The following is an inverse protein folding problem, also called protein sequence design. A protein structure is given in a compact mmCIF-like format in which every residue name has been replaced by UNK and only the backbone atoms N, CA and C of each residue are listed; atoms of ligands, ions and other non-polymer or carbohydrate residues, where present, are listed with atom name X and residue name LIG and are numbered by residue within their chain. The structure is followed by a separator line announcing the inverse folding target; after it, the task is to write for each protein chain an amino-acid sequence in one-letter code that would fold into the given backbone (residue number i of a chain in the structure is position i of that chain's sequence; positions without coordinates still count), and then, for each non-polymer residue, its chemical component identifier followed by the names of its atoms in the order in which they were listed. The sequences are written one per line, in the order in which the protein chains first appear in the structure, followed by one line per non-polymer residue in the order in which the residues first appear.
data_IF_863451408325
#
_entry.id   IF_863451408325
#
_cell.length_a   1.000
_cell.length_b   1.000
_cell.length_c   1.000
_cell.angle_alpha   90.00
_cell.angle_beta   90.00
_cell.angle_gamma   90.00
#
_symmetry.space_group_name_H-M   'P 1'
#
loop_
_entity.id
_entity.type
_entity.pdbx_description
1 polymer ?
#
# COMPACT_ATOMS: atom_id res chain seq x y z
N UNK A 1 18.87 11.50 13.67
CA UNK A 1 17.86 12.00 12.88
C UNK A 1 16.52 10.82 13.72
N UNK A 2 16.59 9.14 14.08
CA UNK A 2 15.74 8.16 14.73
C UNK A 2 15.93 8.92 16.43
N UNK A 3 16.36 9.59 16.84
CA UNK A 3 16.34 10.79 18.59
C UNK A 3 15.18 11.61 18.22
N UNK A 4 15.70 12.59 17.04
CA UNK A 4 14.61 13.98 17.06
C UNK A 4 13.29 13.33 16.18
N UNK A 5 12.82 12.21 15.68
CA UNK A 5 11.80 11.63 15.11
C UNK A 5 11.12 11.14 16.56
N UNK A 6 11.96 10.59 17.80
CA UNK A 6 11.51 10.28 18.96
C UNK A 6 10.57 11.69 20.08
N UNK A 7 11.73 12.09 19.89
CA UNK A 7 11.42 13.54 20.38
C UNK A 7 10.25 13.95 19.93
N UNK A 8 10.05 14.03 18.74
CA UNK A 8 9.06 14.99 17.97
C UNK A 8 7.90 14.03 18.13
N UNK A 9 7.71 12.71 18.30
CA UNK A 9 6.11 11.76 18.38
C UNK A 9 5.81 11.73 19.95
N UNK A 10 6.79 12.30 21.37
CA UNK A 10 6.45 12.89 22.31
C UNK A 10 5.94 14.24 22.52
N UNK A 11 6.69 14.90 21.67
CA UNK A 11 5.74 16.36 21.85
C UNK A 11 4.67 16.50 21.39
N UNK A 12 3.87 17.29 21.95
CA UNK A 12 2.66 17.93 21.74
C UNK A 12 2.87 19.59 20.70
N UNK A 13 3.11 19.04 19.60
CA UNK A 13 3.92 19.66 18.72
C UNK A 13 2.35 20.03 17.14
N UNK A 14 2.82 21.38 16.90
CA UNK A 14 1.69 21.68 15.80
C UNK A 14 2.26 20.90 14.43
N UNK A 15 3.30 20.34 14.58
CA UNK A 15 3.40 19.73 13.39
C UNK A 15 3.35 18.46 13.36
N UNK A 16 2.73 17.94 12.18
CA UNK A 16 1.37 16.76 12.52
C UNK A 16 2.17 15.76 11.40
N UNK A 17 3.54 15.39 10.60
CA UNK A 17 4.03 15.37 10.11
C UNK A 17 4.94 15.23 9.58
N UNK A 18 6.52 13.77 9.90
CA UNK A 18 7.71 14.45 9.64
C UNK A 18 7.91 12.70 8.34
N UNK A 19 9.09 13.06 7.72
CA UNK A 19 9.89 11.76 6.82
C UNK A 19 10.80 11.42 7.57
N UNK A 20 11.43 10.04 7.56
CA UNK A 20 12.61 9.31 7.70
C UNK A 20 12.47 8.03 7.01
N UNK A 21 13.52 8.15 5.91
CA UNK A 21 14.08 6.90 5.04
C UNK A 21 12.90 6.39 4.18
N UNK A 22 12.29 7.53 3.72
CA UNK A 22 11.01 7.27 2.44
C UNK A 22 9.64 6.63 3.34
N UNK A 23 9.50 6.62 4.95
CA UNK A 23 8.21 6.38 5.68
C UNK A 23 8.19 8.36 6.02
N UNK A 24 6.79 8.07 5.67
CA UNK A 24 6.08 9.56 6.83
C UNK A 24 5.16 9.08 7.56
N UNK A 25 5.64 10.09 8.68
CA UNK A 25 5.01 9.97 10.26
C UNK A 25 4.19 11.06 10.15
N UNK A 26 2.33 10.37 10.61
CA UNK A 26 1.47 11.57 10.37
C UNK A 26 1.14 11.55 12.41
N UNK A 27 0.70 11.88 12.70
CA UNK A 27 0.05 12.14 13.96
C UNK A 27 -1.27 12.87 13.64
N UNK A 28 -2.45 11.86 14.35
CA UNK A 28 -3.46 12.11 14.57
C UNK A 28 -3.63 12.23 16.50
N UNK A 29 -4.62 12.59 17.11
CA UNK A 29 -4.77 12.84 18.56
C UNK A 29 -4.80 11.66 19.07
N UNK A 30 -4.57 10.43 18.82
CA UNK A 30 -4.71 8.93 19.57
C UNK A 30 -3.62 8.18 19.33
N UNK A 31 -3.27 8.26 17.81
CA UNK A 31 -2.14 7.51 16.78
C UNK A 31 -1.48 8.42 16.18
N UNK A 32 -0.12 7.68 15.97
CA UNK A 32 0.81 7.77 14.65
C UNK A 32 0.69 7.04 13.30
N UNK A 33 0.40 7.79 11.76
CA UNK A 33 0.15 6.73 11.20
C UNK A 33 1.53 6.90 10.53
N UNK A 34 2.25 5.56 10.03
CA UNK A 34 3.22 5.69 9.03
C UNK A 34 2.74 4.78 8.14
N UNK A 35 3.29 5.75 6.89
CA UNK A 35 3.08 5.45 5.11
C UNK A 35 4.05 5.29 4.23
N UNK A 36 4.40 5.00 3.22
CA UNK A 36 5.39 5.15 2.37
C UNK A 36 5.29 6.43 1.46
N UNK A 37 6.37 7.13 1.67
CA UNK A 37 6.23 8.82 0.51
C UNK A 37 5.97 8.55 -0.59
N UNK A 38 4.90 9.43 -1.13
CA UNK A 38 5.03 9.66 -2.72
C UNK A 38 5.93 9.57 -4.08
N UNK A 39 6.91 10.22 -3.46
CA UNK A 39 8.08 10.26 -4.04
C UNK A 39 8.94 9.28 -4.06
N UNK A 40 9.08 8.09 -3.46
CA UNK A 40 9.64 6.90 -2.94
C UNK A 40 9.03 5.23 -3.67
N UNK A 41 7.31 5.86 -4.36
CA UNK A 41 7.43 4.44 -5.05
C UNK A 41 7.87 4.09 -5.66
N UNK A 42 8.61 4.46 -6.72
CA UNK A 42 9.14 4.55 -8.21
C UNK A 42 10.49 3.60 -7.72
N UNK A 43 11.15 3.43 -6.48
CA UNK A 43 12.01 2.89 -5.61
C UNK A 43 11.53 1.26 -5.12
N UNK A 44 9.75 1.15 -5.12
CA UNK A 44 9.56 0.19 -4.88
C UNK A 44 9.25 -1.24 -5.87
N UNK A 45 10.13 -2.27 -5.77
CA UNK A 45 10.51 -3.04 -7.18
C UNK A 45 8.96 -4.26 -7.21
N UNK A 46 8.86 -4.19 -8.32
CA UNK A 46 7.89 -5.50 -8.53
C UNK A 46 8.54 -6.65 -8.81
N UNK A 47 7.61 -7.11 -7.86
CA UNK A 47 7.59 -8.93 -7.70
C UNK A 47 6.81 -9.82 -8.66
N UNK A 48 7.46 -11.19 -9.16
CA UNK A 48 5.86 -12.35 -10.07
C UNK A 48 5.14 -12.77 -8.98
N UNK A 49 3.86 -12.48 -8.97
CA UNK A 49 2.67 -13.22 -8.67
C UNK A 49 2.86 -14.50 -8.53
N UNK A 50 2.33 -15.70 -7.58
CA UNK A 50 2.56 -16.49 -7.59
C UNK A 50 1.73 -17.71 -6.76
N UNK A 51 1.07 -18.67 -7.52
CA UNK A 51 0.02 -19.36 -6.93
C UNK A 51 0.55 -20.35 -5.39
N UNK A 52 1.86 -21.00 -6.06
CA UNK A 52 2.47 -21.89 -4.81
C UNK A 52 2.99 -21.89 -3.54
N UNK A 53 3.42 -20.04 -3.51
CA UNK A 53 3.90 -19.44 -2.51
C UNK A 53 3.25 -18.20 -2.51
N UNK A 54 3.76 -17.40 -1.09
CA UNK A 54 3.44 -16.15 -0.65
C UNK A 54 5.05 -15.43 -1.18
N UNK A 55 4.37 -14.56 -1.70
CA UNK A 55 5.78 -13.72 -2.10
C UNK A 55 5.36 -12.19 -0.95
N UNK A 56 7.07 -11.74 -0.77
CA UNK A 56 6.96 -10.85 0.63
C UNK A 56 7.24 -9.50 -0.57
N UNK A 57 5.98 -8.39 -0.86
CA UNK A 57 6.48 -7.59 -1.07
C UNK A 57 6.35 -6.34 -0.75
N UNK A 58 7.88 -5.39 -0.64
CA UNK A 58 8.28 -3.94 0.04
C UNK A 58 8.16 -4.71 1.27
N UNK A 59 8.20 -5.54 1.68
CA UNK A 59 8.63 -5.97 3.28
C UNK A 59 7.53 -5.12 3.94
N UNK A 60 6.41 -5.65 3.18
CA UNK A 60 4.64 -4.97 4.19
C UNK A 60 3.62 -5.74 4.13
N UNK A 61 3.88 -6.93 3.04
CA UNK A 61 2.78 -7.70 2.62
C UNK A 61 3.45 -9.19 1.80
N UNK A 62 2.41 -9.72 2.69
CA UNK A 62 2.75 -11.53 1.93
C UNK A 62 1.65 -11.70 0.81
N UNK A 63 1.59 -11.94 0.16
CA UNK A 63 0.95 -11.87 -1.31
C UNK A 63 1.03 -13.37 -2.01
N UNK A 64 -0.21 -13.70 -2.18
CA UNK A 64 -0.29 -15.15 -3.29
C UNK A 64 -1.86 -15.14 -4.51
N UNK A 65 -1.76 -15.70 -5.24
CA UNK A 65 -2.60 -15.69 -6.33
C UNK A 65 -3.31 -16.94 -5.93
N UNK A 66 -4.87 -17.29 -6.21
CA UNK A 66 -5.75 -18.61 -6.54
C UNK A 66 -4.76 -19.01 -7.47
N UNK A 67 -4.22 -18.68 -8.48
CA UNK A 67 -3.85 -19.13 -10.13
C UNK A 67 -2.68 -18.74 -10.76
N UNK A 68 -2.01 -19.40 -11.45
CA UNK A 68 -1.12 -18.94 -11.85
C UNK A 68 -1.66 -17.99 -13.02
N UNK A 69 -0.78 -16.69 -13.76
CA UNK A 69 -0.95 -15.77 -14.36
C UNK A 69 0.30 -15.22 -14.76
N UNK A 70 -0.18 -14.51 -15.71
CA UNK A 70 1.07 -13.07 -15.73
C UNK A 70 0.85 -12.12 -15.19
N UNK A 71 1.35 -11.64 -14.01
CA UNK A 71 1.00 -10.86 -13.05
C UNK A 71 2.76 -10.23 -12.83
N UNK A 72 2.47 -8.65 -11.64
CA UNK A 72 3.29 -8.56 -11.09
C UNK A 72 2.59 -7.89 -9.81
N UNK A 73 3.13 -8.09 -8.83
CA UNK A 73 3.15 -7.13 -7.94
C UNK A 73 3.64 -5.58 -7.61
N UNK A 74 3.11 -4.39 -8.13
CA UNK A 74 3.98 -3.67 -8.11
C UNK A 74 2.48 -2.41 -7.15
N UNK A 75 2.86 -1.35 -6.49
CA UNK A 75 2.29 0.17 -5.96
C UNK A 75 1.35 -0.09 -7.20
N UNK A 76 -0.01 0.27 -6.46
CA UNK A 76 -0.97 0.32 -7.26
C UNK A 76 -0.99 2.18 -8.03
N UNK A 77 -0.82 3.33 -7.51
CA UNK A 77 -0.27 4.55 -7.43
C UNK A 77 -1.34 5.53 -8.46
N UNK A 78 -1.21 6.54 -8.90
CA UNK A 78 -2.06 7.25 -9.27
C UNK A 78 -3.05 6.43 -10.76
N UNK A 79 -2.38 5.62 -11.90
CA UNK A 79 -2.71 5.17 -12.65
C UNK A 79 -3.77 3.78 -11.82
N UNK A 80 -3.56 3.17 -10.98
CA UNK A 80 -4.41 2.14 -10.58
C UNK A 80 -5.55 2.73 -9.86
N UNK A 81 -5.98 3.98 -9.12
CA UNK A 81 -6.66 4.95 -8.74
C UNK A 81 -7.56 5.51 -9.99
N UNK A 82 -7.66 5.76 -10.85
CA UNK A 82 -7.71 5.95 -11.83
C UNK A 82 -8.79 4.91 -12.29
N UNK A 83 -8.44 3.43 -12.29
CA UNK A 83 -8.99 2.65 -12.52
C UNK A 83 -10.08 2.25 -12.24
N UNK A 84 -10.03 2.78 -9.87
CA UNK A 84 -10.86 1.87 -9.58
C UNK A 84 -11.75 3.01 -9.07
N UNK A 85 -11.43 4.23 -9.67
CA UNK A 85 -12.33 5.29 -9.57
C UNK A 85 -13.93 4.93 -11.28
N UNK A 86 -12.88 4.52 -11.94
CA UNK A 86 -13.90 4.44 -13.47
C UNK A 86 -14.58 2.90 -13.00
N UNK A 87 -14.34 2.43 -12.02
CA UNK A 87 -15.18 1.38 -11.68
C UNK A 87 -16.00 1.48 -10.67
N UNK A 88 -15.98 2.91 -10.25
CA UNK A 88 -17.08 3.34 -8.99
C UNK A 88 -16.40 2.97 -7.57
N UNK A 89 -15.23 2.19 -7.50
CA UNK A 89 -14.97 2.02 -6.22
C UNK A 89 -14.65 3.59 -5.38
N UNK A 90 -15.35 3.03 -4.21
CA UNK A 90 -15.33 4.30 -3.35
C UNK A 90 -14.08 4.46 -2.45
N UNK A 91 -12.87 4.96 -3.37
CA UNK A 91 -11.71 4.99 -2.28
C UNK A 91 -11.64 5.63 -0.92
N UNK A 92 -12.34 6.46 -0.87
CA UNK A 92 -12.65 7.46 0.37
C UNK A 92 -13.27 6.54 1.91
N UNK A 93 -13.80 6.08 1.28
CA UNK A 93 -14.58 4.97 2.01
C UNK A 93 -13.54 3.66 2.36
N UNK A 94 -12.64 3.42 1.62
CA UNK A 94 -12.02 2.10 2.02
C UNK A 94 -10.73 2.63 2.53
N UNK A 95 -10.34 3.90 1.99
CA UNK A 95 -8.89 4.66 2.74
C UNK A 95 -9.42 4.93 4.20
N UNK A 96 -10.41 5.10 4.72
CA UNK A 96 -11.13 5.86 5.78
C UNK A 96 -10.36 6.97 6.06
N UNK A 97 -9.24 7.67 7.14
CA UNK A 97 -8.25 8.04 7.23
C UNK A 97 -7.06 8.62 7.07
N UNK A 98 -6.86 7.55 6.32
CA UNK A 98 -5.29 7.39 5.08
C UNK A 98 -5.53 8.53 4.18
N UNK A 99 -4.09 8.65 4.22
CA UNK A 99 -3.71 9.94 3.14
C UNK A 99 -3.61 9.23 1.68
N UNK A 100 -3.61 10.41 0.91
CA UNK A 100 -3.45 9.25 -0.59
C UNK A 100 -2.72 8.72 -0.96
N UNK A 101 -1.64 9.23 -0.14
CA UNK A 101 0.09 8.55 -0.66
C UNK A 101 -0.11 6.70 -0.11
N UNK A 102 -0.77 6.68 0.76
CA UNK A 102 -1.05 4.95 1.32
C UNK A 102 -1.96 4.31 0.44
N UNK A 103 -2.75 5.28 -0.10
CA UNK A 103 -3.60 4.60 -1.63
C UNK A 103 -2.77 4.37 -2.40
N UNK A 104 -1.71 5.12 -2.86
CA UNK A 104 -0.75 5.01 -3.80
C UNK A 104 0.20 3.45 -3.22
N UNK A 105 0.82 4.10 -2.86
CA UNK A 105 1.37 3.04 -1.75
C UNK A 105 1.34 1.68 -1.95
N UNK A 106 -0.12 1.08 -1.77
CA UNK A 106 -0.45 -0.07 -1.44
C UNK A 106 -0.49 -1.04 -3.21
N UNK A 107 -0.63 -2.16 -2.05
CA UNK A 107 -0.09 -3.64 -3.47
C UNK A 107 -1.46 -3.75 -4.06
N UNK A 108 -0.93 -3.80 -5.74
CA UNK A 108 -1.68 -4.26 -6.80
C UNK A 108 -0.88 -5.12 -7.58
N UNK A 109 -1.73 -5.57 -8.15
CA UNK A 109 -1.47 -6.86 -9.05
C UNK A 109 -1.58 -6.01 -10.71
N UNK A 110 -0.76 -6.25 -11.76
CA UNK A 110 -0.51 -5.55 -13.01
C UNK A 110 -0.03 -7.16 -13.62
N UNK A 111 -0.76 -6.64 -14.67
CA UNK A 111 -0.54 -7.30 -15.97
C UNK A 111 -0.32 -6.45 -17.34
N UNK A 112 1.01 -5.92 -17.43
CA UNK A 112 1.90 -5.15 -17.96
C UNK A 112 1.39 -3.26 -17.36
N UNK A 113 0.31 -2.99 -18.36
CA UNK A 113 -0.39 -1.44 -18.12
C UNK A 113 -1.98 -2.19 -17.68
N UNK A 114 -2.22 -3.05 -17.19
CA UNK A 114 -3.65 -3.78 -16.77
C UNK A 114 -3.87 -3.86 -15.62
N UNK A 115 -4.25 -2.71 -14.64
CA UNK A 115 -4.98 -3.48 -13.14
C UNK A 115 -5.70 -4.96 -13.44
N UNK A 116 -5.04 -6.21 -12.64
CA UNK A 116 -5.60 -7.36 -12.45
C UNK A 116 -6.66 -7.15 -11.10
N UNK A 117 -5.72 -6.64 -9.91
CA UNK A 117 -6.61 -6.46 -8.58
C UNK A 117 -5.96 -5.28 -7.96
N UNK A 118 -6.62 -5.02 -7.24
CA UNK A 118 -6.51 -4.16 -5.65
C UNK A 118 -6.89 -4.57 -4.60
N UNK A 119 -6.15 -5.86 -4.28
CA UNK A 119 -7.23 -6.21 -2.81
C UNK A 119 -7.61 -5.40 -1.89
N UNK A 120 -6.65 -4.71 -1.35
CA UNK A 120 -7.05 -4.20 -0.31
C UNK A 120 -8.40 -3.07 -0.72
N UNK A 121 -9.04 -2.89 -1.87
CA UNK A 121 -10.17 -1.93 -2.33
C UNK A 121 -11.03 -3.04 -2.90
N UNK A 122 -11.21 -4.51 -2.34
CA UNK A 122 -11.58 -6.08 -2.95
C UNK A 122 -12.00 -5.86 -4.31
N UNK A 123 -11.11 -5.24 -4.82
CA UNK A 123 -10.85 -5.42 -6.60
C UNK A 123 -10.21 -6.45 -7.03
N UNK A 124 -11.21 -6.77 -8.41
CA UNK A 124 -10.33 -7.96 -8.98
C UNK A 124 -11.11 -7.88 -10.24
N UNK A 125 -10.57 -8.30 -11.54
CA UNK A 125 -10.98 -8.16 -12.60
C UNK A 125 -12.13 -8.29 -13.39
N UNK A 126 -12.13 -10.09 -12.69
CA UNK A 126 -13.29 -10.80 -12.74
C UNK A 126 -13.12 -11.93 -11.76
N UNK A 127 -14.28 -12.48 -10.84
CA UNK A 127 -14.78 -12.92 -10.15
C UNK A 127 -13.30 -14.50 -10.21
N UNK A 128 -13.26 -14.81 -11.02
CA UNK A 128 -11.92 -16.04 -11.30
C UNK A 128 -10.55 -15.82 -10.78
N UNK A 129 -10.06 -14.55 -10.03
CA UNK A 129 -9.12 -13.83 -10.25
C UNK A 129 -9.16 -14.06 -8.45
N UNK A 130 -8.23 -14.34 -7.65
CA UNK A 130 -8.31 -13.98 -6.26
C UNK A 130 -7.20 -14.10 -5.61
N UNK A 131 -7.01 -12.64 -4.90
CA UNK A 131 -5.50 -12.57 -4.35
C UNK A 131 -5.46 -12.43 -2.99
N UNK A 132 -4.83 -13.65 -1.78
CA UNK A 132 -4.44 -13.63 -0.60
C UNK A 132 -3.91 -12.75 -0.36
N UNK A 133 -3.99 -11.92 0.54
CA UNK A 133 -3.14 -10.59 1.11
C UNK A 133 -2.61 -10.94 2.33
N UNK A 134 -1.72 -10.69 3.16
CA UNK A 134 -1.33 -10.70 4.62
C UNK A 134 -0.41 -9.62 4.75
N UNK A 135 -0.77 -8.62 5.87
CA UNK A 135 0.19 -7.56 6.51
C UNK A 135 0.96 -8.15 7.15
N UNK A 136 2.32 -7.56 7.05
CA UNK A 136 4.11 -8.39 7.53
C UNK A 136 3.90 -7.20 9.18
N UNK A 137 2.82 -7.52 10.17
CA UNK A 137 3.07 -7.01 11.54
C UNK A 137 4.42 -6.56 12.18
N UNK A 138 4.40 -5.16 12.04
CA UNK A 138 5.33 -5.60 13.19
C UNK A 138 4.86 -4.94 14.45
N UNK A 139 5.59 -5.52 15.33
CA UNK A 139 4.99 -5.00 17.12
C UNK A 139 5.80 -4.02 17.19
N UNK A 140 5.49 -2.77 17.28
CA UNK A 140 6.13 -1.58 17.77
C UNK A 140 5.89 -1.84 19.17
#
# INVERSE_FOLDING_TARGET
KIINLLKWMKKNSNIKAKTLGGTLFKKNTDEILLYKEVKNLNGIKSIDISKSEFKCWDNRFLIKANKDFNGKISYLGPEGVKVLKSKKIDINKAKKNAPIAAVYSSPAIWDKKRLISAPIFDYFINNKVNIEIKKIGYML
#
